data_IF_006499728906
#
_entry.id   IF_006499728906
#
_cell.length_a   1.000
_cell.length_b   1.000
_cell.length_c   1.000
_cell.angle_alpha   90.00
_cell.angle_beta   90.00
_cell.angle_gamma   90.00
#
_symmetry.space_group_name_H-M   'P 1'
#
loop_
_entity.id
_entity.type
_entity.pdbx_description
1 polymer ?
#
# COMPACT_ATOMS: atom_id res chain seq x y z
N UNK A 1 14.17 22.94 9.64
CA UNK A 1 12.79 22.95 8.88
C UNK A 1 13.20 23.46 7.15
N UNK A 2 12.80 22.93 6.21
CA UNK A 2 13.01 22.65 4.96
C UNK A 2 12.11 22.69 4.23
N UNK A 3 12.24 23.58 3.02
CA UNK A 3 10.86 23.70 2.07
C UNK A 3 10.91 22.72 1.09
N UNK A 4 10.23 21.94 0.18
CA UNK A 4 9.93 20.83 -0.53
C UNK A 4 9.83 21.11 -1.68
N UNK A 5 9.53 19.94 -2.41
CA UNK A 5 9.12 19.76 -4.28
C UNK A 5 8.01 18.99 -4.27
N UNK A 6 7.30 18.83 -5.22
CA UNK A 6 6.40 17.13 -4.75
C UNK A 6 7.11 16.20 -5.35
N UNK A 7 8.33 16.14 -5.94
CA UNK A 7 8.89 14.93 -5.99
C UNK A 7 9.27 14.26 -4.74
N UNK A 8 9.60 15.62 -3.71
CA UNK A 8 10.14 14.71 -2.19
C UNK A 8 8.76 14.46 -1.66
N UNK A 9 7.40 15.09 -1.70
CA UNK A 9 6.34 14.84 -1.34
C UNK A 9 5.69 13.73 -1.71
N UNK A 10 5.34 13.16 -2.61
CA UNK A 10 5.26 11.96 -3.83
C UNK A 10 6.54 11.05 -3.16
N UNK A 11 7.66 10.92 -2.95
CA UNK A 11 8.59 9.98 -2.62
C UNK A 11 8.10 9.77 -1.29
N UNK A 12 7.47 10.53 0.13
CA UNK A 12 7.32 9.61 1.38
C UNK A 12 6.29 9.49 1.40
N UNK A 13 4.85 9.91 0.00
CA UNK A 13 3.99 9.10 -0.35
C UNK A 13 3.75 7.54 -0.95
N UNK A 14 5.06 7.35 -1.45
CA UNK A 14 4.85 5.94 -2.11
C UNK A 14 5.79 5.15 -1.27
N UNK A 15 6.28 5.83 -0.05
CA UNK A 15 6.72 4.83 0.99
C UNK A 15 5.29 4.02 1.77
N UNK A 16 4.53 5.21 1.40
CA UNK A 16 3.23 4.60 2.27
C UNK A 16 2.15 3.53 1.33
N UNK A 17 1.79 4.35 0.24
CA UNK A 17 1.54 3.45 -0.79
C UNK A 17 2.39 3.47 -2.04
N UNK A 18 2.88 2.48 -2.12
CA UNK A 18 3.64 2.24 -3.31
C UNK A 18 3.32 1.73 -4.54
N UNK A 19 3.73 2.34 -5.79
CA UNK A 19 2.92 1.91 -7.00
C UNK A 19 3.29 0.56 -7.66
N UNK A 20 3.58 -0.22 -6.82
CA UNK A 20 3.74 -1.70 -7.54
C UNK A 20 2.68 -2.37 -6.75
N UNK A 21 2.07 -2.10 -5.94
CA UNK A 21 0.60 -2.03 -5.23
C UNK A 21 -0.67 -2.30 -5.73
N UNK A 22 -0.39 -1.03 -7.07
CA UNK A 22 -1.71 -0.77 -7.95
C UNK A 22 -2.12 -2.26 -8.94
N UNK A 23 -3.24 -2.44 -9.16
CA UNK A 23 -3.89 -3.50 -10.29
C UNK A 23 -3.13 -3.37 -11.43
N UNK A 24 -2.78 -4.14 -12.45
CA UNK A 24 -2.16 -4.04 -13.61
C UNK A 24 -2.75 -2.80 -14.33
N UNK A 25 -2.50 -2.29 -15.09
CA UNK A 25 -3.35 -1.51 -16.10
C UNK A 25 -4.26 -0.27 -15.35
N UNK A 26 -3.77 -0.18 -13.63
CA UNK A 26 -4.31 1.14 -13.11
C UNK A 26 -3.96 2.06 -13.27
N UNK A 27 -4.57 3.65 -13.70
CA UNK A 27 -2.85 4.60 -14.36
C UNK A 27 -3.17 5.19 -13.02
N UNK A 28 -1.95 5.05 -11.95
CA UNK A 28 -1.77 5.96 -11.11
C UNK A 28 -0.40 6.79 -11.89
N UNK A 29 -0.13 7.58 -10.72
CA UNK A 29 1.10 8.50 -10.59
C UNK A 29 0.69 9.73 -11.09
N UNK A 30 2.02 10.53 -10.90
CA UNK A 30 1.33 11.91 -11.86
C UNK A 30 0.70 12.00 -13.36
N UNK A 31 -0.26 12.74 -13.43
CA UNK A 31 -1.34 12.68 -14.61
C UNK A 31 -1.40 14.05 -15.20
N UNK A 32 -1.56 14.69 -14.30
CA UNK A 32 -0.93 16.33 -14.99
C UNK A 32 -0.03 17.22 -14.39
N UNK A 33 0.48 17.92 -15.03
CA UNK A 33 1.79 19.12 -14.10
C UNK A 33 3.20 18.62 -14.03
N UNK A 34 3.88 19.08 -13.19
CA UNK A 34 5.21 19.01 -12.73
C UNK A 34 5.41 18.73 -11.05
N UNK A 35 6.47 18.21 -10.84
CA UNK A 35 6.54 17.86 -9.49
C UNK A 35 8.47 18.29 -9.11
N UNK A 36 8.63 19.40 -9.59
CA UNK A 36 9.92 19.90 -9.84
C UNK A 36 9.57 21.24 -9.19
N UNK A 37 8.35 21.74 -8.98
CA UNK A 37 8.20 22.72 -8.15
C UNK A 37 7.86 22.99 -6.79
N UNK A 38 8.51 23.97 -5.88
CA UNK A 38 8.32 24.64 -4.72
C UNK A 38 6.53 23.89 -4.45
N UNK A 39 6.43 23.12 -3.38
CA UNK A 39 5.07 22.75 -2.76
C UNK A 39 4.58 23.57 -1.85
N UNK A 40 4.16 24.46 -1.45
CA UNK A 40 3.67 25.14 0.01
C UNK A 40 2.26 24.21 0.83
N UNK A 41 1.26 24.01 -0.25
CA UNK A 41 -0.14 23.50 0.29
C UNK A 41 -0.31 22.33 -0.73
N UNK A 42 -0.75 21.16 0.43
CA UNK A 42 -0.98 19.49 -0.72
C UNK A 42 -2.38 19.34 -0.32
N UNK A 43 -3.45 19.37 -1.39
CA UNK A 43 -4.84 18.76 -1.07
C UNK A 43 -4.86 17.50 -1.13
N UNK A 44 -5.11 16.36 -0.40
CA UNK A 44 -6.18 15.64 -0.64
C UNK A 44 -7.33 15.40 -1.14
N UNK A 45 -7.56 14.57 -2.11
CA UNK A 45 -9.48 14.21 -2.54
C UNK A 45 -9.97 13.17 -3.12
N UNK A 46 -11.05 12.59 -3.20
CA UNK A 46 -11.51 11.44 -3.92
C UNK A 46 -11.42 11.80 -5.18
N UNK A 47 -12.29 12.86 -5.81
CA UNK A 47 -12.21 13.06 -7.28
C UNK A 47 -11.83 14.41 -7.79
N UNK A 48 -11.71 14.33 -8.76
CA UNK A 48 -10.93 15.53 -9.00
C UNK A 48 -12.03 16.47 -10.10
N UNK A 49 -12.73 17.12 -9.70
CA UNK A 49 -14.16 17.86 -10.73
C UNK A 49 -13.99 19.09 -10.51
N UNK A 50 -14.48 19.97 -11.37
CA UNK A 50 -14.42 21.36 -11.49
C UNK A 50 -14.36 22.27 -10.08
N UNK A 51 -15.22 21.68 -9.20
CA UNK A 51 -15.24 22.46 -7.80
C UNK A 51 -14.05 22.30 -6.65
N UNK A 52 -14.00 20.78 -7.08
CA UNK A 52 -12.53 20.46 -6.20
C UNK A 52 -10.73 21.38 -6.67
N UNK A 53 -10.73 21.54 -7.86
CA UNK A 53 -9.90 22.24 -8.74
C UNK A 53 -10.72 23.85 -8.28
N UNK A 54 -11.25 24.14 -8.22
CA UNK A 54 -11.63 25.68 -7.10
C UNK A 54 -11.52 25.90 -5.98
N UNK A 55 -11.59 24.90 -5.15
CA UNK A 55 -11.33 24.85 -3.79
C UNK A 55 -9.30 24.86 -3.86
N UNK A 56 -8.97 23.82 -4.69
CA UNK A 56 -7.64 23.74 -4.97
C UNK A 56 -6.92 25.35 -4.90
N UNK A 57 -7.67 26.07 -6.21
CA UNK A 57 -7.11 27.69 -6.50
C UNK A 57 -7.08 28.73 -5.33
N UNK A 58 -8.39 28.35 -4.66
CA UNK A 58 -8.67 29.20 -3.41
C UNK A 58 -7.66 28.80 -2.27
N UNK A 59 -6.97 27.75 -1.90
CA UNK A 59 -6.39 27.40 -1.06
C UNK A 59 -4.76 27.50 -1.34
N UNK A 60 -4.44 28.08 -2.33
CA UNK A 60 -3.23 28.13 -2.76
C UNK A 60 -2.72 26.63 -3.15
N UNK A 61 -2.86 25.80 -3.81
CA UNK A 61 -2.90 24.29 -3.73
C UNK A 61 -1.78 24.30 -5.17
N UNK A 62 -0.62 23.39 -4.91
CA UNK A 62 0.17 23.44 -5.98
C UNK A 62 0.17 21.68 -6.42
N UNK A 63 -0.17 20.75 -5.34
CA UNK A 63 0.13 19.69 -5.67
C UNK A 63 -1.44 18.55 -5.13
N UNK A 64 -2.50 18.29 -5.98
CA UNK A 64 -3.58 17.34 -5.67
C UNK A 64 -2.76 16.23 -5.79
N UNK A 65 -3.00 15.32 -4.33
CA UNK A 65 -3.39 13.73 -4.65
C UNK A 65 -4.77 13.15 -4.70
N UNK A 66 -4.95 12.69 -5.74
CA UNK A 66 -6.27 12.07 -5.95
C UNK A 66 -6.55 10.65 -5.68
N UNK A 67 -7.78 10.34 -5.32
CA UNK A 67 -7.25 8.87 -5.47
C UNK A 67 -8.04 8.27 -6.32
N UNK A 68 -9.12 8.73 -6.83
CA UNK A 68 -9.63 8.52 -8.82
C UNK A 68 -8.63 9.25 -9.47
N UNK A 69 -8.38 8.39 -10.33
CA UNK A 69 -7.59 9.30 -11.70
C UNK A 69 -8.41 10.28 -12.62
N UNK A 70 -8.24 11.48 -12.50
CA UNK A 70 -9.18 12.47 -14.06
C UNK A 70 -8.74 11.40 -15.40
N UNK A 71 -7.72 11.20 -15.31
CA UNK A 71 -7.42 11.00 -16.43
C UNK A 71 -7.22 9.28 -16.75
N UNK A 72 -8.50 8.88 -16.11
CA UNK A 72 -8.67 7.10 -16.12
C UNK A 72 -8.62 6.09 -17.67
N UNK A 73 -8.76 6.93 -18.63
CA UNK A 73 -8.52 6.40 -20.33
C UNK A 73 -7.60 7.40 -20.62
N UNK A 74 -6.78 7.27 -21.86
CA UNK A 74 -6.17 8.12 -22.58
C UNK A 74 -6.46 9.25 -23.16
N UNK A 75 -6.33 10.60 -23.36
CA UNK A 75 -7.40 11.77 -23.85
C UNK A 75 -7.08 10.94 -25.76
N UNK A 76 -8.21 11.46 -26.39
CA UNK A 76 -8.45 11.63 -27.44
C UNK A 76 -7.89 13.14 -28.31
N UNK A 77 -7.86 14.07 -27.61
CA UNK A 77 -8.55 15.38 -27.58
C UNK A 77 -8.51 15.99 -26.28
N UNK A 78 -8.12 17.46 -26.66
CA UNK A 78 -8.57 18.50 -25.42
C UNK A 78 -9.34 19.37 -25.63
N UNK A 79 -10.80 19.15 -25.81
CA UNK A 79 -11.62 20.70 -26.25
C UNK A 79 -11.93 21.44 -24.93
N UNK A 80 -11.59 22.29 -24.78
CA UNK A 80 -11.82 23.39 -23.48
C UNK A 80 -12.74 23.85 -23.14
N UNK A 81 -14.15 24.16 -23.96
CA UNK A 81 -15.18 23.88 -23.81
C UNK A 81 -16.15 22.88 -23.11
N UNK A 82 -15.71 21.25 -23.14
CA UNK A 82 -15.84 20.28 -22.60
C UNK A 82 -15.94 20.44 -20.87
N UNK A 83 -16.67 19.78 -20.26
CA UNK A 83 -16.35 19.17 -18.88
C UNK A 83 -15.10 19.06 -18.58
N UNK A 84 -14.20 17.99 -18.86
CA UNK A 84 -13.20 17.80 -18.39
C UNK A 84 -12.07 18.75 -19.42
N UNK A 85 -12.53 18.80 -20.16
CA UNK A 85 -11.19 19.39 -20.97
C UNK A 85 -11.42 21.19 -19.97
N UNK A 86 -12.48 21.83 -19.26
CA UNK A 86 -12.47 23.14 -18.39
C UNK A 86 -11.58 22.68 -16.82
N UNK A 87 -11.97 21.94 -17.00
CA UNK A 87 -11.10 21.33 -15.81
C UNK A 87 -9.41 20.83 -15.76
N UNK A 88 -9.29 20.21 -16.87
CA UNK A 88 -7.54 20.33 -17.02
C UNK A 88 -7.09 21.38 -17.61
N UNK A 89 -7.62 22.64 -18.26
CA UNK A 89 -7.41 23.44 -18.46
C UNK A 89 -7.11 24.43 -17.09
N UNK A 90 -8.31 24.94 -16.25
CA UNK A 90 -7.82 24.91 -15.18
C UNK A 90 -6.60 24.81 -14.34
N UNK A 91 -6.47 23.41 -14.06
CA UNK A 91 -5.12 22.76 -13.78
C UNK A 91 -4.22 23.37 -13.87
N UNK A 92 -4.07 22.97 -15.59
CA UNK A 92 -2.93 23.48 -16.38
C UNK A 92 -2.90 25.58 -16.51
N UNK A 93 -3.77 26.15 -16.16
CA UNK A 93 -2.84 27.56 -16.23
C UNK A 93 -3.35 27.92 -15.02
N UNK A 94 -3.50 27.42 -13.31
CA UNK A 94 -3.26 27.89 -12.14
C UNK A 94 -1.62 26.88 -11.67
N UNK A 95 -0.97 26.11 -12.53
CA UNK A 95 0.19 25.56 -12.38
C UNK A 95 -0.16 24.16 -11.04
N UNK A 96 -1.19 23.38 -11.03
CA UNK A 96 -1.66 22.87 -10.24
C UNK A 96 -1.46 21.01 -10.41
N UNK A 97 -0.42 20.29 -9.98
CA UNK A 97 -0.07 19.04 -10.88
C UNK A 97 -1.08 18.15 -9.64
N UNK A 98 -1.59 17.25 -10.65
CA UNK A 98 -2.41 16.18 -10.41
C UNK A 98 -1.88 14.39 -10.00
N UNK A 99 -1.06 13.92 -8.85
CA UNK A 99 -0.99 12.51 -8.74
C UNK A 99 -2.25 11.70 -8.54
N UNK A 100 -2.41 10.95 -9.06
CA UNK A 100 -3.28 9.41 -8.56
C UNK A 100 -2.56 8.32 -7.67
N UNK A 101 -3.58 7.92 -6.57
CA UNK A 101 -2.92 7.01 -6.03
C UNK A 101 -4.59 5.86 -5.56
N UNK A 102 -4.82 4.95 -6.64
CA UNK A 102 -6.14 4.56 -6.84
C UNK A 102 -5.88 3.21 -6.14
N UNK A 103 -5.60 2.15 -6.66
CA UNK A 103 -5.89 0.65 -5.99
C UNK A 103 -4.26 0.20 -5.25
N UNK A 104 -3.52 0.66 -5.69
CA UNK A 104 -2.32 0.88 -4.84
C UNK A 104 -2.84 1.71 -3.14
N UNK A 105 -3.53 2.42 -2.84
CA UNK A 105 -4.05 2.95 -1.62
C UNK A 105 -5.15 2.24 -1.23
N UNK A 106 -5.67 1.79 -2.18
CA UNK A 106 -6.88 0.17 -1.66
C UNK A 106 -6.17 -1.18 -0.83
N UNK A 107 -5.19 -1.53 -1.41
CA UNK A 107 -4.49 -2.37 -1.34
C UNK A 107 -3.30 -1.80 -0.04
N UNK A 108 -2.60 -0.53 0.17
CA UNK A 108 -1.35 -0.71 1.53
C UNK A 108 -2.43 -0.65 3.02
N UNK A 109 -1.31 -0.67 3.40
CA UNK A 109 -1.44 -0.75 5.22
C UNK A 109 -1.72 0.21 5.75
N UNK A 110 -2.67 0.69 6.27
CA UNK A 110 -3.40 1.96 6.69
C UNK A 110 -4.07 3.07 5.26
N UNK A 111 -4.44 2.12 4.27
CA UNK A 111 -4.80 2.90 2.95
C UNK A 111 -6.78 2.53 3.12
N UNK A 112 -7.60 2.69 1.79
CA UNK A 112 -8.85 2.44 2.07
C UNK A 112 -9.35 1.90 2.98
N UNK A 113 -8.96 0.82 2.91
CA UNK A 113 -10.12 -0.38 3.23
C UNK A 113 -9.23 -0.49 4.62
N UNK A 114 -8.40 -0.34 5.15
CA UNK A 114 -8.58 -0.09 6.41
C UNK A 114 -9.01 0.92 7.37
N UNK A 115 -8.89 1.59 6.18
CA UNK A 115 -9.91 2.98 7.25
C UNK A 115 -11.10 2.94 7.04
N UNK A 116 -11.80 1.89 6.39
CA UNK A 116 -13.27 1.65 6.69
C UNK A 116 -13.17 0.70 7.15
N UNK A 117 -12.55 -0.47 7.91
CA UNK A 117 -12.29 -0.99 8.87
C UNK A 117 -12.31 -0.49 10.16
N UNK A 118 -11.36 0.25 9.84
CA UNK A 118 -11.53 0.86 11.57
C UNK A 118 -12.45 1.75 11.56
N UNK A 119 -12.82 2.51 11.13
CA UNK A 119 -14.48 3.08 11.22
C UNK A 119 -15.45 2.48 11.91
N UNK A 120 -15.58 1.06 10.61
CA UNK A 120 -16.60 0.03 11.06
C UNK A 120 -16.20 -1.16 12.71
N UNK A 121 -15.08 -0.57 13.18
CA UNK A 121 -14.78 -0.86 14.11
C UNK A 121 -14.65 -2.56 14.63
N UNK A 122 -14.34 -3.15 13.13
CA UNK A 122 -13.89 -4.60 13.28
C UNK A 122 -12.59 -4.78 13.79
N UNK A 123 -13.00 -5.73 14.48
CA UNK A 123 -11.71 -6.68 15.33
C UNK A 123 -10.76 -7.83 14.07
N UNK A 124 -9.33 -7.66 14.46
CA UNK A 124 -9.04 -8.74 13.76
C UNK A 124 -8.77 -8.80 12.43
N UNK A 125 -8.41 -7.32 11.83
CA UNK A 125 -8.78 -7.29 10.11
C UNK A 125 -7.90 -8.15 9.40
N UNK A 126 -8.53 -8.86 8.59
CA UNK A 126 -7.67 -9.58 7.37
C UNK A 126 -8.28 -9.15 6.09
N UNK A 127 -6.51 -9.37 5.46
CA UNK A 127 -6.81 -8.98 3.95
C UNK A 127 -8.63 -9.92 3.15
N UNK A 128 -9.01 -9.53 2.28
CA UNK A 128 -9.99 -10.29 2.05
C UNK A 128 -9.74 -11.02 0.72
N UNK A 129 -9.22 -9.79 0.06
CA UNK A 129 -8.42 -10.27 -1.91
C UNK A 129 -7.06 -10.20 -1.90
N UNK A 130 -6.44 -11.37 -1.17
CA UNK A 130 -4.86 -11.01 -1.71
C UNK A 130 -4.59 -10.75 -3.33
N UNK A 131 -3.86 -9.72 -3.31
CA UNK A 131 -3.29 -9.00 -4.92
C UNK A 131 -1.92 -9.13 -4.98
N UNK A 132 -1.31 -9.07 -3.41
CA UNK A 132 0.20 -8.84 -3.71
C UNK A 132 0.53 -9.08 -2.36
N UNK A 133 1.75 -10.09 -2.58
CA UNK A 133 2.45 -11.18 -1.89
C UNK A 133 4.07 -10.63 -1.87
N UNK A 134 4.48 -10.29 -1.22
CA UNK A 134 6.38 -10.24 -1.62
C UNK A 134 6.96 -11.71 -1.50
N UNK A 135 7.81 -11.86 -2.57
CA UNK A 135 8.31 -13.04 -2.74
C UNK A 135 9.44 -12.67 -1.37
N UNK A 136 9.74 -13.95 -0.72
CA UNK A 136 11.07 -13.46 0.02
C UNK A 136 12.17 -14.76 -0.35
N UNK A 137 13.70 -14.20 -0.18
CA UNK A 137 14.61 -14.84 -0.58
C UNK A 137 15.53 -15.31 0.46
N UNK A 138 16.19 -15.98 0.82
CA UNK A 138 17.28 -16.66 1.97
C UNK A 138 18.69 -16.21 1.36
N UNK A 139 19.09 -15.61 2.03
CA UNK A 139 20.81 -15.51 1.81
C UNK A 139 21.56 -16.55 2.76
N UNK A 140 22.48 -17.16 1.87
CA UNK A 140 23.54 -17.93 2.67
C UNK A 140 24.82 -17.35 2.44
N UNK A 141 25.70 -16.98 3.73
CA UNK A 141 26.88 -16.66 2.93
C UNK A 141 28.01 -17.43 4.08
N UNK A 142 29.41 -17.23 3.15
CA UNK A 142 30.16 -18.22 4.57
C UNK A 142 30.84 -17.19 4.47
N UNK A 143 31.04 -17.21 6.15
CA UNK A 143 32.40 -16.08 6.58
C UNK A 143 33.41 -16.79 7.41
N UNK A 144 34.75 -15.49 7.82
CA UNK A 144 35.46 -16.20 8.62
C UNK A 144 34.87 -15.72 10.28
N UNK A 145 35.07 -17.01 11.02
CA UNK A 145 34.62 -16.70 12.28
C UNK A 145 34.50 -15.20 13.24
N UNK A 146 35.34 -14.81 12.81
CA UNK A 146 36.24 -13.69 13.47
C UNK A 146 35.21 -12.60 13.53
N UNK A 147 34.47 -12.59 11.70
CA UNK A 147 34.08 -11.53 10.82
C UNK A 147 32.22 -12.21 11.02
N UNK A 148 31.54 -12.98 11.41
CA UNK A 148 30.40 -13.56 11.57
C UNK A 148 29.57 -12.51 12.14
N UNK A 149 30.11 -11.94 13.28
CA UNK A 149 29.44 -10.86 14.16
C UNK A 149 29.08 -9.50 13.03
N UNK A 150 30.00 -9.21 12.82
CA UNK A 150 30.20 -7.80 12.19
C UNK A 150 28.77 -8.10 10.97
N UNK A 151 29.30 -8.94 10.34
CA UNK A 151 28.00 -9.38 9.23
C UNK A 151 26.91 -9.39 9.69
N UNK A 152 26.43 -10.47 10.44
CA UNK A 152 25.02 -10.19 11.15
C UNK A 152 24.17 -8.89 11.30
N UNK A 153 25.32 -8.31 12.02
CA UNK A 153 24.94 -6.70 12.47
C UNK A 153 24.82 -5.66 11.11
N UNK A 154 25.39 -5.65 9.97
CA UNK A 154 25.47 -5.00 8.55
C UNK A 154 24.26 -5.40 7.90
N UNK A 155 24.11 -6.77 7.92
CA UNK A 155 22.91 -7.06 7.31
C UNK A 155 21.54 -6.96 7.70
N UNK A 156 21.15 -7.18 8.96
CA UNK A 156 20.37 -6.94 10.51
C UNK A 156 20.07 -5.30 9.89
N UNK A 157 20.89 -4.64 9.83
CA UNK A 157 20.07 -3.08 9.91
C UNK A 157 20.01 -2.59 8.40
N UNK A 158 20.23 -3.34 7.61
CA UNK A 158 19.47 -2.93 6.41
C UNK A 158 18.24 -3.48 5.64
N UNK A 159 17.50 -4.31 6.99
CA UNK A 159 16.37 -5.15 7.27
C UNK A 159 16.35 -6.46 6.97
N UNK A 160 17.13 -7.43 6.69
CA UNK A 160 17.64 -8.52 6.50
C UNK A 160 16.86 -9.07 8.36
N UNK A 161 16.20 -10.25 8.25
CA UNK A 161 15.94 -10.95 9.41
C UNK A 161 14.91 -10.28 9.69
N UNK A 162 14.07 -9.13 9.09
CA UNK A 162 13.01 -8.70 9.78
C UNK A 162 11.39 -9.84 9.67
N UNK A 163 11.17 -9.78 10.54
CA UNK A 163 9.94 -11.21 10.45
C UNK A 163 8.71 -10.87 12.01
N UNK A 164 7.80 -10.33 11.54
CA UNK A 164 6.70 -10.16 12.14
C UNK A 164 7.45 -8.65 13.33
N UNK A 165 7.23 -9.18 14.71
CA UNK A 165 7.67 -8.10 15.11
C UNK A 165 9.27 -8.17 16.12
N UNK A 166 10.48 -9.19 15.12
CA UNK A 166 11.66 -9.64 15.40
C UNK A 166 12.18 -8.82 14.46
N UNK A 167 13.71 -8.50 14.47
CA UNK A 167 14.58 -7.99 13.39
C UNK A 167 15.86 -8.31 13.77
N UNK A 168 16.57 -8.54 12.99
CA UNK A 168 18.13 -8.91 12.98
C UNK A 168 18.00 -10.59 12.77
N UNK A 169 17.34 -10.96 12.59
CA UNK A 169 17.12 -12.83 12.44
C UNK A 169 17.81 -13.52 11.79
N UNK A 170 19.14 -14.11 12.32
CA UNK A 170 19.74 -15.04 11.46
C UNK A 170 19.54 -16.25 11.98
N UNK A 171 20.15 -17.37 11.33
CA UNK A 171 21.00 -18.61 11.83
C UNK A 171 22.15 -18.68 11.42
N UNK A 172 23.10 -19.48 12.24
CA UNK A 172 24.73 -19.59 11.96
C UNK A 172 24.68 -21.38 11.94
N UNK A 173 25.69 -21.73 11.74
CA UNK A 173 25.94 -22.85 11.50
C UNK A 173 27.75 -22.96 11.27
N UNK A 174 28.33 -23.51 11.84
CA UNK A 174 29.78 -23.41 11.71
C UNK A 174 30.48 -24.56 10.61
N UNK A 175 31.07 -24.68 9.97
CA UNK A 175 32.37 -25.38 9.12
C UNK A 175 33.24 -25.41 8.53
N UNK A 176 33.54 -26.03 7.74
CA UNK A 176 35.12 -26.05 6.94
C UNK A 176 34.83 -25.39 5.76
N UNK A 177 35.41 -24.48 5.17
CA UNK A 177 35.71 -24.13 3.89
C UNK A 177 36.97 -24.08 3.63
N UNK A 178 37.02 -24.79 2.29
CA UNK A 178 37.98 -25.19 1.17
C UNK A 178 38.31 -24.44 0.03
N UNK A 179 39.16 -24.28 0.03
CA UNK A 179 39.65 -23.84 -1.42
C UNK A 179 41.25 -23.43 -1.46
N UNK A 180 41.36 -23.01 -3.18
CA UNK A 180 42.80 -23.63 -3.59
C UNK A 180 43.03 -22.05 -4.21
N UNK A 181 43.70 -20.77 -3.98
CA UNK A 181 43.46 -19.96 -4.67
C UNK A 181 44.39 -20.05 -6.00
N UNK A 182 43.79 -19.45 -6.92
CA UNK A 182 45.05 -19.70 -8.12
C UNK A 182 45.56 -18.78 -8.90
N UNK A 183 46.14 -18.71 -9.70
CA UNK A 183 47.28 -18.05 -10.40
C UNK A 183 46.26 -16.47 -10.13
N UNK A 184 46.85 -15.16 -9.65
CA UNK A 184 46.55 -13.89 -9.64
C UNK A 184 45.80 -13.62 -8.74
N UNK A 185 45.22 -14.45 -7.82
CA UNK A 185 44.30 -14.32 -6.38
C UNK A 185 45.17 -13.51 -5.33
N UNK A 186 44.62 -12.74 -4.85
CA UNK A 186 44.99 -11.90 -3.29
C UNK A 186 43.92 -11.91 -2.14
N UNK A 187 44.83 -13.73 -1.50
CA UNK A 187 43.15 -14.06 -1.11
C UNK A 187 43.47 -13.53 0.29
N UNK A 188 42.72 -13.42 1.48
CA UNK A 188 42.21 -12.71 2.42
C UNK A 188 42.99 -13.78 3.54
N UNK A 189 42.92 -15.06 2.71
CA UNK A 189 43.69 -16.27 4.27
C UNK A 189 43.89 -16.85 3.35
N UNK A 190 45.64 -17.48 3.36
CA UNK A 190 46.04 -18.58 2.64
C UNK A 190 46.67 -18.03 1.44
N UNK A 191 47.25 -19.17 0.91
CA UNK A 191 48.57 -18.67 -0.44
C UNK A 191 48.32 -19.33 -1.62
N UNK A 192 48.44 -18.38 -2.81
CA UNK A 192 47.91 -19.24 -3.99
C UNK A 192 49.00 -20.44 -4.23
N UNK A 193 48.23 -21.57 -5.01
CA UNK A 193 48.67 -22.64 -5.10
C UNK A 193 48.64 -23.95 -3.90
N UNK A 194 47.96 -23.50 -2.70
CA UNK A 194 48.17 -24.47 -1.69
C UNK A 194 46.49 -24.22 -1.52
N UNK A 195 46.26 -25.66 -1.48
CA UNK A 195 44.65 -25.55 -0.84
C UNK A 195 44.70 -25.22 0.96
N UNK A 196 43.53 -24.61 0.99
CA UNK A 196 43.47 -23.56 2.52
C UNK A 196 42.20 -24.73 2.67
N UNK A 197 42.34 -24.47 4.06
CA UNK A 197 41.11 -25.09 5.15
C UNK A 197 40.72 -23.87 6.37
N UNK A 198 39.69 -23.35 6.26
CA UNK A 198 39.57 -22.61 6.95
C UNK A 198 38.00 -22.54 7.67
N UNK A 199 38.06 -22.37 9.42
CA UNK A 199 37.01 -22.21 10.05
C UNK A 199 36.54 -21.40 9.77
N UNK A 200 34.64 -21.14 9.12
CA UNK A 200 33.81 -20.78 8.63
C UNK A 200 32.48 -20.73 9.58
N UNK A 201 31.88 -19.46 9.36
CA UNK A 201 29.91 -19.34 9.90
C UNK A 201 29.74 -19.36 8.75
N UNK A 202 28.84 -20.66 8.12
CA UNK A 202 27.51 -20.07 7.35
C UNK A 202 26.44 -19.50 8.14
N UNK A 203 26.78 -18.05 7.93
CA UNK A 203 25.13 -17.11 8.43
C UNK A 203 24.39 -17.01 7.26
N UNK A 204 22.95 -17.57 7.65
CA UNK A 204 21.55 -17.37 7.34
C UNK A 204 20.57 -16.35 7.17
N UNK A 205 20.09 -15.38 6.52
CA UNK A 205 19.08 -14.84 7.10
C UNK A 205 18.35 -14.74 5.72
N UNK A 206 16.34 -14.06 6.28
CA UNK A 206 15.65 -14.33 5.48
C UNK A 206 15.29 -12.69 4.73
N UNK A 207 14.83 -11.79 3.75
CA UNK A 207 14.51 -10.85 3.19
C UNK A 207 14.15 -10.76 2.75
N UNK A 208 12.63 -10.04 2.15
CA UNK A 208 12.46 -9.42 0.49
C UNK A 208 12.94 -9.12 -0.55
N UNK A 209 12.32 -9.42 -1.78
CA UNK A 209 12.86 -9.26 -3.05
C UNK A 209 13.34 -7.81 -2.98
N UNK A 210 12.79 -6.75 -2.45
CA UNK A 210 12.62 -5.26 -2.33
C UNK A 210 14.07 -4.88 -2.09
N UNK A 211 14.21 -5.58 -0.95
CA UNK A 211 15.57 -5.06 -0.14
C UNK A 211 17.15 -6.21 -0.21
N UNK A 212 16.91 -7.00 -1.60
CA UNK A 212 17.85 -7.82 -2.03
C UNK A 212 19.24 -7.10 -2.47
N UNK A 213 18.93 -5.76 -3.06
CA UNK A 213 20.34 -5.00 -3.81
C UNK A 213 20.86 -4.53 -2.22
N UNK A 214 20.03 -3.51 -1.29
CA UNK A 214 20.66 -3.48 -0.19
C UNK A 214 21.86 -4.44 0.51
N UNK A 215 21.14 -5.65 0.84
CA UNK A 215 20.86 -6.74 1.43
C UNK A 215 22.50 -7.40 0.79
N UNK A 216 22.19 -7.35 -0.89
CA UNK A 216 23.92 -7.83 -0.92
C UNK A 216 24.84 -6.92 -1.00
N UNK A 217 24.86 -5.56 -1.49
CA UNK A 217 25.29 -4.43 -1.18
C UNK A 217 26.17 -3.97 0.19
N UNK A 218 25.51 -4.58 1.26
CA UNK A 218 25.81 -4.79 2.88
C UNK A 218 27.00 -5.98 3.23
N UNK A 219 26.78 -7.20 2.12
CA UNK A 219 26.99 -8.21 2.67
C UNK A 219 28.47 -7.92 1.64
N UNK A 220 28.91 -7.21 0.46
CA UNK A 220 29.79 -7.26 -0.18
C UNK A 220 30.84 -5.98 0.07
N UNK A 221 30.41 -5.59 1.42
CA UNK A 221 30.74 -4.28 1.94
C UNK A 221 30.95 -4.35 3.22
N UNK A 222 30.78 -5.68 3.92
CA UNK A 222 31.39 -6.32 5.30
C UNK A 222 31.85 -7.35 5.58
N UNK A 223 31.72 -8.52 3.99
CA UNK A 223 32.77 -9.44 4.17
C UNK A 223 34.38 -9.12 4.03
N UNK A 224 35.30 -9.72 4.55
CA UNK A 224 36.59 -9.65 4.55
C UNK A 224 37.09 -10.27 3.09
N UNK A 225 36.44 -11.30 2.57
CA UNK A 225 36.74 -11.66 1.23
C UNK A 225 36.72 -11.01 0.35
N UNK A 226 37.50 -10.72 -1.21
CA UNK A 226 37.23 -9.96 -2.38
C UNK A 226 36.47 -10.84 -2.90
N UNK A 227 36.53 -12.12 -3.06
CA UNK A 227 35.42 -12.91 -3.98
C UNK A 227 34.62 -13.65 -2.71
N UNK A 228 33.50 -13.53 -2.77
CA UNK A 228 32.50 -13.78 -1.56
C UNK A 228 31.93 -15.43 -2.32
N UNK A 229 31.58 -15.95 -1.52
CA UNK A 229 30.53 -17.32 -1.83
C UNK A 229 29.34 -16.99 -1.19
N UNK A 230 28.37 -16.86 -1.61
CA UNK A 230 27.05 -16.98 -1.04
C UNK A 230 25.89 -17.43 -1.90
N UNK A 231 24.73 -18.16 -1.30
CA UNK A 231 23.77 -18.66 -1.84
C UNK A 231 22.58 -17.34 -1.99
N UNK A 232 21.20 -17.97 -3.02
CA UNK A 232 20.31 -16.72 -2.90
C UNK A 232 18.92 -18.25 -3.11
N UNK A 233 18.38 -18.30 -2.03
CA UNK A 233 17.36 -19.31 -1.91
C UNK A 233 16.12 -18.73 -2.44
N UNK A 234 15.29 -19.00 -3.33
CA UNK A 234 13.51 -18.70 -3.30
C UNK A 234 12.92 -19.61 -2.25
N UNK A 235 12.10 -18.86 -1.61
CA UNK A 235 11.42 -19.01 -0.70
C UNK A 235 9.98 -19.21 -1.16
N UNK A 236 9.15 -20.65 -0.47
CA UNK A 236 7.84 -20.44 -0.54
C UNK A 236 6.85 -20.13 0.04
N UNK A 237 7.14 -19.52 1.44
CA UNK A 237 6.66 -18.84 2.61
C UNK A 237 6.95 -17.31 2.12
N UNK A 238 5.84 -16.97 1.52
CA UNK A 238 5.63 -15.25 1.10
C UNK A 238 5.92 -14.72 2.21
N UNK A 239 5.84 -12.96 2.31
CA UNK A 239 5.63 -12.28 3.37
C UNK A 239 4.07 -12.01 3.19
N UNK A 240 3.71 -11.24 4.16
CA UNK A 240 2.49 -11.14 4.54
C UNK A 240 1.60 -10.59 3.76
N UNK A 241 0.42 -11.25 2.96
CA UNK A 241 -0.23 -10.69 1.61
C UNK A 241 -0.81 -9.62 2.14
N UNK A 242 -0.89 -8.62 1.14
CA UNK A 242 -1.61 -6.95 1.06
C UNK A 242 -2.49 -7.30 -0.04
N UNK A 243 -3.56 -6.57 -0.32
CA UNK A 243 -4.76 -6.83 -0.58
C UNK A 243 -5.87 -6.03 -0.81
N UNK A 244 -6.47 -6.20 -1.63
CA UNK A 244 -8.06 -5.32 -1.42
C UNK A 244 -9.23 -6.01 -0.49
N UNK A 245 -9.96 -4.89 0.11
CA UNK A 245 -10.59 -5.31 1.10
C UNK A 245 -10.11 -5.85 2.26
N UNK A 246 -11.21 -5.71 3.43
CA UNK A 246 -10.98 -6.18 4.66
C UNK A 246 -11.95 -7.30 4.82
N UNK A 247 -11.68 -8.45 6.12
CA UNK A 247 -12.84 -9.08 6.60
C UNK A 247 -12.04 -9.30 8.35
N UNK A 248 -13.24 -8.77 9.08
CA UNK A 248 -13.17 -8.93 10.51
C UNK A 248 -14.42 -9.59 11.46
N UNK A 249 -14.39 -8.92 12.33
CA UNK A 249 -16.06 -9.58 13.85
C UNK A 249 -15.95 -8.16 13.86
N UNK A 250 -17.17 -8.08 14.34
CA UNK A 250 -17.72 -7.07 15.14
C UNK A 250 -17.62 -7.23 16.83
N UNK A 251 -17.31 -6.44 17.49
CA UNK A 251 -16.90 -6.96 18.82
C UNK A 251 -18.83 -7.66 19.33
N UNK A 252 -19.47 -7.14 19.29
CA UNK A 252 -20.77 -7.97 19.43
C UNK A 252 -21.72 -8.24 18.01
N UNK A 253 -22.81 -9.28 18.54
CA UNK A 253 -23.63 -9.56 16.95
C UNK A 253 -24.89 -8.70 17.09
N UNK A 254 -25.32 -8.35 15.77
CA UNK A 254 -26.21 -7.17 15.97
C UNK A 254 -27.05 -8.23 14.45
N UNK A 255 -28.19 -6.90 14.88
CA UNK A 255 -29.21 -7.16 12.98
C UNK A 255 -28.65 -6.65 11.87
N UNK A 256 -28.62 -7.13 10.88
CA UNK A 256 -28.13 -6.75 9.86
C UNK A 256 -28.78 -5.36 9.32
N UNK A 257 -30.19 -4.91 9.99
CA UNK A 257 -30.65 -3.42 9.84
C UNK A 257 -30.27 -2.81 11.19
N UNK A 258 -29.74 -3.04 12.19
CA UNK A 258 -28.45 -2.49 13.17
C UNK A 258 -27.51 -2.20 12.59
N UNK A 259 -27.10 -2.98 11.97
CA UNK A 259 -25.58 -2.93 11.25
C UNK A 259 -25.41 -2.02 10.35
N UNK A 260 -26.39 -1.88 9.30
CA UNK A 260 -26.67 -0.74 8.15
C UNK A 260 -26.72 0.44 8.58
N UNK A 261 -27.58 0.21 9.69
CA UNK A 261 -27.92 1.76 10.22
C UNK A 261 -26.56 2.64 10.94
N UNK A 262 -25.96 1.58 11.64
CA UNK A 262 -24.56 1.54 11.98
C UNK A 262 -23.97 2.14 10.59
N UNK A 263 -23.30 1.33 9.79
CA UNK A 263 -22.91 2.18 8.59
C UNK A 263 -22.99 3.15 8.17
N UNK A 264 -24.56 3.33 7.77
CA UNK A 264 -25.04 4.70 7.25
C UNK A 264 -24.47 5.77 8.21
N UNK A 265 -24.41 5.76 9.78
CA UNK A 265 -23.89 6.78 10.61
C UNK A 265 -22.76 7.11 11.01
N UNK A 266 -22.14 5.98 10.87
CA UNK A 266 -20.24 6.00 10.63
C UNK A 266 -19.58 6.64 9.90
N UNK A 267 -20.78 6.30 8.64
CA UNK A 267 -19.52 6.90 7.16
C UNK A 267 -20.07 8.32 6.93
N UNK A 268 -21.21 8.68 7.36
CA UNK A 268 -21.94 9.90 6.93
C UNK A 268 -22.60 9.72 5.97
N UNK A 269 -23.35 8.91 5.71
CA UNK A 269 -24.05 8.82 3.66
C UNK A 269 -25.72 8.97 4.76
N UNK A 270 -26.51 9.78 3.24
CA UNK A 270 -27.55 9.74 3.50
C UNK A 270 -28.56 9.24 3.46
N UNK A 271 -27.98 8.12 2.20
CA UNK A 271 -29.20 6.64 2.10
C UNK A 271 -27.92 5.67 1.97
N UNK A 272 -28.38 4.48 2.05
CA UNK A 272 -27.77 3.02 1.90
C UNK A 272 -28.63 1.68 1.25
N UNK A 273 -28.46 1.41 0.76
CA UNK A 273 -29.26 0.01 -0.14
C UNK A 273 -28.21 -1.07 0.81
N UNK A 274 -30.22 -1.79 1.45
CA UNK A 274 -29.85 -3.35 1.82
C UNK A 274 -30.36 -4.35 0.97
N UNK A 275 -29.44 -5.41 0.96
CA UNK A 275 -29.70 -6.48 0.13
C UNK A 275 -30.02 -7.69 1.39
N UNK A 276 -30.69 -8.25 1.45
CA UNK A 276 -30.69 -9.52 2.46
C UNK A 276 -31.77 -9.01 3.45
N UNK A 277 -32.19 -10.66 4.57
CA UNK A 277 -33.10 -10.08 5.58
C UNK A 277 -32.06 -9.29 6.91
N UNK A 278 -33.31 -8.18 6.68
CA UNK A 278 -33.21 -7.31 7.82
C UNK A 278 -33.11 -7.85 9.47
N UNK A 279 -33.41 -9.28 9.26
CA UNK A 279 -33.17 -9.24 10.85
C UNK A 279 -32.03 -10.58 11.21
N UNK A 280 -31.47 -11.08 10.54
CA UNK A 280 -30.28 -12.12 9.87
C UNK A 280 -28.84 -11.23 10.94
N UNK A 281 -28.41 -12.73 11.31
CA UNK A 281 -27.58 -11.96 12.43
C UNK A 281 -26.31 -11.81 11.60
N UNK A 282 -25.43 -10.72 12.23
CA UNK A 282 -23.79 -10.49 11.68
C UNK A 282 -23.34 -10.28 12.61
N UNK A 283 -21.95 -10.82 12.63
CA UNK A 283 -20.87 -10.50 13.35
C UNK A 283 -19.61 -10.75 12.37
N UNK A 284 -19.94 -11.31 11.28
CA UNK A 284 -18.44 -11.48 10.86
C UNK A 284 -18.44 -10.59 9.10
N UNK A 285 -18.08 -9.20 9.09
CA UNK A 285 -18.10 -8.72 8.61
C UNK A 285 -17.11 -8.21 7.04
N UNK A 286 -16.96 -8.34 6.09
CA UNK A 286 -16.70 -7.94 4.82
C UNK A 286 -16.41 -6.96 4.35
N UNK A 287 -15.64 -5.68 3.94
CA UNK A 287 -15.67 -4.11 3.15
C UNK A 287 -15.13 -4.18 2.43
N UNK A 288 -15.30 -3.51 1.43
CA UNK A 288 -14.40 -2.91 -0.13
C UNK A 288 -14.94 -1.88 -0.46
N UNK A 289 -14.26 -0.60 0.06
CA UNK A 289 -14.16 0.45 -0.98
C UNK A 289 -14.47 0.61 -2.17
N UNK A 290 -15.53 1.50 -3.02
CA UNK A 290 -15.41 1.10 -4.89
C UNK A 290 -16.42 0.26 -4.98
N UNK A 291 -16.51 -0.45 -5.94
CA UNK A 291 -16.78 -1.30 -6.78
C UNK A 291 -16.31 -2.69 -6.30
N UNK A 292 -17.42 -3.28 -5.77
CA UNK A 292 -16.98 -4.71 -5.28
C UNK A 292 -17.78 -5.96 -5.71
N UNK A 293 -18.19 -5.94 -6.33
CA UNK A 293 -19.34 -6.87 -7.48
C UNK A 293 -18.71 -7.80 -7.85
N UNK A 294 -17.09 -7.66 -8.30
CA UNK A 294 -16.39 -8.71 -8.79
C UNK A 294 -15.99 -10.22 -7.14
N UNK A 295 -16.07 -9.49 -5.92
CA UNK A 295 -15.69 -10.06 -5.04
C UNK A 295 -16.68 -10.59 -3.84
N UNK A 296 -18.22 -10.71 -4.35
CA UNK A 296 -18.94 -10.97 -3.52
C UNK A 296 -19.08 -12.66 -2.80
N UNK A 297 -18.24 -13.41 -4.14
CA UNK A 297 -18.13 -14.62 -4.01
C UNK A 297 -16.90 -14.67 -3.37
N UNK A 298 -16.29 -13.89 -3.25
CA UNK A 298 -15.00 -14.11 -2.28
C UNK A 298 -15.49 -13.72 -0.78
N UNK A 299 -16.03 -13.11 -0.12
CA UNK A 299 -16.35 -12.66 0.65
C UNK A 299 -17.29 -13.99 1.59
N UNK A 300 -18.24 -14.17 0.54
CA UNK A 300 -19.02 -15.05 0.85
C UNK A 300 -18.90 -16.62 1.56
N UNK A 301 -17.21 -17.22 0.41
CA UNK A 301 -16.31 -18.16 1.05
C UNK A 301 -15.52 -18.07 2.35
N UNK A 302 -15.11 -17.03 2.52
CA UNK A 302 -14.61 -16.50 3.65
C UNK A 302 -15.16 -16.28 5.14
N UNK A 303 -16.72 -16.62 4.55
CA UNK A 303 -17.84 -16.68 5.94
C UNK A 303 -18.30 -15.12 6.29
N UNK A 304 -18.07 -13.85 5.73
CA UNK A 304 -18.74 -12.97 5.58
C UNK A 304 -20.42 -13.14 5.84
N UNK A 305 -20.68 -12.50 7.05
CA UNK A 305 -22.13 -12.56 7.24
C UNK A 305 -22.89 -11.73 6.39
N UNK A 306 -21.96 -10.36 6.14
CA UNK A 306 -22.27 -9.34 5.00
C UNK A 306 -21.47 -8.90 4.41
N UNK A 307 -21.39 -7.97 4.08
CA UNK A 307 -20.29 -7.51 2.50
C UNK A 307 -20.86 -5.82 2.47
N UNK A 308 -20.06 -4.82 2.78
CA UNK A 308 -20.04 -3.92 3.26
C UNK A 308 -19.58 -3.19 1.22
N UNK A 309 -19.71 -3.16 0.76
CA UNK A 309 -19.39 -1.96 -0.68
C UNK A 309 -19.89 -1.23 -1.42
N UNK A 310 -19.43 -0.58 -2.19
CA UNK A 310 -20.09 0.61 -3.55
C UNK A 310 -20.80 -0.35 -4.60
N UNK A 311 -21.41 0.40 -5.10
CA UNK A 311 -22.17 -0.06 -6.96
C UNK A 311 -22.42 -1.06 -7.15
N UNK A 312 -23.25 -1.51 -6.39
CA UNK A 312 -23.48 -2.88 -6.30
C UNK A 312 -25.07 -2.94 -7.40
N UNK A 313 -24.52 -3.92 -8.41
CA UNK A 313 -25.49 -3.99 -9.45
C UNK A 313 -26.91 -5.04 -9.58
N UNK A 314 -27.66 -4.83 -10.44
CA UNK A 314 -29.16 -5.53 -9.89
C UNK A 314 -28.82 -6.71 -10.14
N UNK A 315 -27.97 -7.88 -10.85
CA UNK A 315 -27.88 -9.01 -11.16
C UNK A 315 -26.98 -9.55 -9.67
N UNK A 316 -25.80 -8.68 -9.73
CA UNK A 316 -25.11 -9.19 -8.68
C UNK A 316 -25.30 -8.72 -7.41
N UNK A 317 -26.83 -8.55 -7.03
CA UNK A 317 -27.45 -7.89 -5.74
C UNK A 317 -28.31 -9.57 -5.75
N UNK A 318 -29.16 -10.22 -6.77
CA UNK A 318 -29.88 -11.00 -7.12
C UNK A 318 -28.32 -12.66 -7.07
N UNK A 319 -27.73 -12.65 -7.51
CA UNK A 319 -26.25 -13.53 -7.03
C UNK A 319 -26.13 -13.95 -5.37
N UNK A 320 -25.78 -12.47 -5.32
CA UNK A 320 -25.49 -12.25 -3.56
C UNK A 320 -27.03 -12.99 -2.64
N UNK A 321 -28.23 -12.79 -2.60
CA UNK A 321 -29.34 -13.58 -2.48
C UNK A 321 -29.52 -15.16 -2.71
N UNK A 322 -28.91 -15.17 -4.06
CA UNK A 322 -28.96 -17.05 -3.75
C UNK A 322 -27.98 -17.19 -3.20
N UNK A 323 -26.75 -16.68 -2.99
CA UNK A 323 -25.69 -17.79 -2.12
C UNK A 323 -25.81 -17.11 -0.73
N UNK A 324 -26.71 -16.44 -0.29
CA UNK A 324 -27.11 -15.87 0.95
C UNK A 324 -26.27 -15.16 1.69
N UNK A 325 -25.44 -14.44 0.72
CA UNK A 325 -24.34 -13.31 1.20
C UNK A 325 -25.43 -12.16 1.31
N UNK A 326 -25.76 -11.45 2.91
CA UNK A 326 -25.78 -10.28 3.33
C UNK A 326 -25.11 -8.93 2.57
N UNK A 327 -25.62 -7.90 1.92
CA UNK A 327 -24.88 -6.59 1.30
C UNK A 327 -25.23 -5.49 2.14
N UNK A 328 -24.94 -5.02 2.36
CA UNK A 328 -24.95 -2.83 2.67
C UNK A 328 -24.07 -2.11 1.07
N UNK A 329 -24.83 -1.85 0.64
CA UNK A 329 -24.30 -0.92 -0.41
C UNK A 329 -24.66 0.13 0.41
N UNK A 330 -23.52 0.80 0.61
CA UNK A 330 -23.13 2.31 1.60
C UNK A 330 -22.71 3.16 -0.18
N UNK A 331 -22.75 2.74 -0.98
CA UNK A 331 -22.15 3.88 -2.36
C UNK A 331 -20.50 3.84 -2.51
N UNK A 332 -20.22 4.03 -3.41
CA UNK A 332 -18.76 4.49 -3.73
C UNK A 332 -17.89 5.35 -3.18
N UNK A 333 -18.97 6.46 -2.89
CA UNK A 333 -18.34 7.61 -2.10
C UNK A 333 -17.85 7.29 -0.52
N UNK A 334 -18.61 5.90 -0.08
CA UNK A 334 -17.65 6.38 1.44
C UNK A 334 -15.94 5.60 1.37
N UNK A 335 -15.47 5.59 0.61
CA UNK A 335 -14.17 5.84 0.21
C UNK A 335 -13.33 7.24 0.49
N UNK A 336 -14.05 8.43 0.96
CA UNK A 336 -14.10 9.36 1.04
C UNK A 336 -12.99 9.78 2.52
N UNK A 337 -13.70 8.33 3.35
CA UNK A 337 -12.54 8.35 4.64
C UNK A 337 -10.90 8.40 4.37
N UNK A 338 -10.86 8.15 3.09
CA UNK A 338 -8.78 8.68 2.42
C UNK A 338 -8.44 9.69 2.85
N UNK A 339 -9.71 10.74 2.39
CA UNK A 339 -9.00 11.88 2.36
C UNK A 339 -8.27 12.55 3.77
N UNK A 340 -9.33 12.24 5.11
CA UNK A 340 -8.71 12.70 5.80
C UNK A 340 -7.57 11.70 6.37
N UNK A 341 -7.60 10.56 6.57
CA UNK A 341 -6.89 9.65 6.69
C UNK A 341 -4.81 9.50 6.09
N UNK A 342 -5.17 9.91 4.93
CA UNK A 342 -3.86 10.15 3.57
C UNK A 342 -3.18 11.59 4.30
N UNK A 343 -4.23 12.76 4.47
CA UNK A 343 -4.03 13.83 4.72
C UNK A 343 -3.31 13.92 6.41
N UNK A 344 -3.76 13.13 7.37
CA UNK A 344 -3.30 13.00 8.40
C UNK A 344 -1.82 12.42 8.49
N UNK A 345 -2.10 11.41 7.65
CA UNK A 345 -0.80 10.61 7.69
C UNK A 345 0.14 11.34 7.41
N UNK A 346 0.30 11.86 5.85
CA UNK A 346 1.10 12.80 4.95
C UNK A 346 1.41 13.46 5.87
N UNK A 347 0.76 14.59 6.33
CA UNK A 347 0.99 15.62 7.36
C UNK A 347 2.05 15.09 8.95
N UNK A 348 2.04 13.56 9.45
CA UNK A 348 2.77 13.36 10.09
C UNK A 348 4.18 13.05 9.43
N UNK A 349 4.25 12.44 8.43
CA UNK A 349 5.30 11.90 7.98
C UNK A 349 6.29 13.20 7.33
N UNK A 350 5.78 14.24 6.86
CA UNK A 350 6.48 15.43 6.77
C UNK A 350 7.00 15.94 7.51
N UNK A 351 6.17 16.55 8.45
CA UNK A 351 6.56 16.86 9.93
C UNK A 351 7.17 16.19 10.83
N UNK A 352 7.96 14.85 11.14
CA UNK A 352 8.78 13.89 11.20
C UNK A 352 10.20 14.29 10.48
N UNK A 353 9.84 14.69 8.62
CA UNK A 353 10.93 14.92 7.87
C UNK A 353 11.28 15.82 8.12
N UNK A 354 10.64 17.24 9.04
CA UNK A 354 10.63 18.55 9.13
C UNK A 354 10.98 19.88 7.77
N UNK A 355 9.76 18.99 6.96
CA UNK A 355 9.04 19.50 5.93
C UNK A 355 8.15 20.78 6.21
N UNK A 356 8.32 22.05 5.75
CA UNK A 356 7.43 22.95 5.69
C UNK A 356 6.76 23.14 4.50
N UNK A 357 5.41 22.29 5.09
CA UNK A 357 4.12 22.03 3.49
C UNK A 357 2.80 21.66 4.67
N UNK A 358 1.93 22.69 4.16
CA UNK A 358 0.32 22.46 4.24
C UNK A 358 0.12 21.44 3.66
N UNK A 359 -0.80 20.10 4.36
CA UNK A 359 -1.60 19.00 4.43
C UNK A 359 -2.52 18.69 4.12
N UNK A 360 -4.36 18.51 3.82
CA UNK A 360 -5.14 19.11 4.21
C UNK A 360 -6.28 18.38 3.21
N UNK A 361 -7.22 17.58 3.50
CA UNK A 361 -8.35 16.94 2.93
C UNK A 361 -9.43 17.93 2.45
N UNK A 362 -9.77 17.73 1.02
CA UNK A 362 -10.55 18.45 0.06
C UNK A 362 -12.36 18.54 1.16
N UNK A 363 -12.63 19.37 1.23
CA UNK A 363 -13.81 19.72 1.99
C UNK A 363 -14.87 19.59 0.47
N UNK A 364 -14.83 19.99 -1.05
CA UNK A 364 -15.83 19.97 -2.02
C UNK A 364 -16.19 18.46 -2.01
N UNK A 365 -17.94 18.85 -2.09
CA UNK A 365 -18.49 17.55 -2.09
C UNK A 365 -18.73 16.61 -3.68
N UNK A 366 -18.81 15.82 -3.68
CA UNK A 366 -17.98 14.48 -5.09
C UNK A 366 -19.02 13.56 -5.10
N UNK A 367 -19.74 12.70 -4.11
CA UNK A 367 -21.10 12.30 -3.96
C UNK A 367 -22.21 12.66 -4.93
N UNK A 368 -22.10 11.83 -6.41
CA UNK A 368 -23.12 12.46 -7.26
C UNK A 368 -24.67 12.08 -6.88
N UNK A 369 -24.79 11.58 -6.03
CA UNK A 369 -26.40 10.78 -5.59
C UNK A 369 -26.85 11.48 -4.02
N UNK A 370 -28.50 11.61 -4.48
CA UNK A 370 -28.70 12.43 -3.29
C UNK A 370 -30.19 11.04 -3.35
N UNK A 371 -30.29 10.59 -2.02
CA UNK A 371 -31.38 9.73 -1.65
C UNK A 371 -32.67 10.63 -1.41
N UNK A 372 -33.72 10.27 -1.83
CA UNK A 372 -35.12 11.39 -1.68
C UNK A 372 -36.05 10.45 -1.01
#
# INVERSE_FOLDING_TARGET
>A
MKTVNGHEIIQLFEEFSPKYLAESGDPIGLQIGKLNEKVENVMITLDVLENVVDEAIKNNVKLIIAHHPPLFRPLKSLQTDSYQGRMIEKLIKHDISVYAAHTNLDVAVGGVNDLLASKLQLQEPSVLVPTYQEELRKLAVYVPKEHAGELREALGKVGAGHIGNYSHCSFSSEGQGRFLPGEGTHPHIGKQGALEEVSEEKVETVYPVSLEKKVLKAMFTHHPYEEIAYDIYSLENGSKALGLGRIGYLAEEMSLKDFALFVKKTLGMDGIRLIGDGDAKVKKVAVLGGDGNKFIGKAKRQGADVFVSGDIYYHTAHDAMMMGLNIVDAGHHIEKVMKEGVAAHLAKRCSEKGFIVNIFASKAETNPFTYM
#
